data_IF_445857696501
#
_entry.id   IF_445857696501
#
_cell.length_a   1.000
_cell.length_b   1.000
_cell.length_c   1.000
_cell.angle_alpha   90.00
_cell.angle_beta   90.00
_cell.angle_gamma   90.00
#
_symmetry.space_group_name_H-M   'P 1'
#
loop_
_entity.id
_entity.type
_entity.pdbx_description
1 polymer ?
#
# COMPACT_ATOMS: atom_id res chain seq x y z
N UNK A 1 2.27 -39.10 1.43
CA UNK A 1 1.24 -39.16 0.81
C UNK A 1 0.86 -37.53 1.76
N UNK A 2 0.09 -36.49 0.93
CA UNK A 2 -0.55 -35.13 1.79
C UNK A 2 -1.64 -35.71 2.49
N UNK A 3 -1.68 -35.35 3.76
CA UNK A 3 -2.62 -36.08 4.68
C UNK A 3 -3.00 -34.33 5.09
N UNK A 4 -4.33 -34.12 4.59
CA UNK A 4 -5.16 -32.61 4.87
C UNK A 4 -5.62 -33.12 6.31
N UNK A 5 -5.58 -32.14 7.06
CA UNK A 5 -6.24 -31.86 8.58
C UNK A 5 -5.22 -32.34 9.66
N UNK A 6 -4.03 -32.95 9.18
CA UNK A 6 -2.87 -33.25 10.09
C UNK A 6 -2.41 -31.83 10.75
N UNK A 7 -2.94 -31.00 10.81
CA UNK A 7 -2.31 -29.73 11.76
C UNK A 7 -1.13 -28.99 11.77
N UNK A 8 -0.61 -29.13 10.35
CA UNK A 8 0.22 -28.38 10.20
C UNK A 8 0.34 -27.01 10.03
N UNK A 9 -0.52 -26.23 9.60
CA UNK A 9 -0.91 -24.89 10.18
C UNK A 9 -0.62 -24.46 11.18
N UNK A 10 -1.70 -25.38 12.56
CA UNK A 10 -1.14 -25.17 13.96
C UNK A 10 0.30 -25.15 14.23
N UNK A 11 1.00 -25.76 13.84
CA UNK A 11 2.44 -26.90 13.97
C UNK A 11 2.90 -24.94 14.08
N UNK A 12 3.08 -24.80 12.23
CA UNK A 12 3.49 -23.39 11.71
C UNK A 12 3.29 -22.37 12.50
N UNK A 13 2.00 -21.93 13.14
CA UNK A 13 1.49 -20.65 13.78
C UNK A 13 2.46 -21.04 15.03
N UNK A 14 2.57 -22.35 16.15
CA UNK A 14 3.18 -22.78 16.91
C UNK A 14 4.90 -21.81 16.59
N UNK A 15 5.44 -22.65 15.98
CA UNK A 15 7.06 -22.06 15.40
C UNK A 15 7.12 -20.33 15.07
N UNK A 16 6.15 -19.63 14.16
CA UNK A 16 5.78 -18.14 14.18
C UNK A 16 5.90 -17.73 15.52
N UNK A 17 5.09 -18.53 16.67
CA UNK A 17 5.08 -17.57 17.92
C UNK A 17 6.06 -17.45 18.90
N UNK A 18 6.86 -18.65 19.02
CA UNK A 18 8.11 -19.50 19.33
C UNK A 18 9.56 -18.16 18.92
N UNK A 19 9.79 -18.27 17.48
CA UNK A 19 10.40 -17.56 16.97
C UNK A 19 10.63 -15.99 17.00
N UNK A 20 9.37 -15.52 16.56
CA UNK A 20 8.59 -13.92 17.07
C UNK A 20 9.44 -13.21 16.06
N UNK A 21 9.64 -13.62 14.72
CA UNK A 21 10.06 -12.51 13.89
C UNK A 21 9.20 -12.45 12.23
N UNK A 22 9.05 -11.04 11.71
CA UNK A 22 8.47 -11.06 10.64
C UNK A 22 8.40 -12.60 9.77
N UNK A 23 7.36 -12.88 9.40
CA UNK A 23 7.11 -14.45 8.63
C UNK A 23 6.18 -13.94 7.05
N UNK A 24 6.87 -14.90 6.16
CA UNK A 24 6.89 -14.58 4.68
C UNK A 24 5.70 -15.91 4.90
N UNK A 25 4.71 -16.08 4.46
CA UNK A 25 4.14 -17.47 3.92
C UNK A 25 3.56 -17.09 2.58
N UNK A 26 4.78 -18.19 1.93
CA UNK A 26 4.46 -18.13 0.23
C UNK A 26 3.37 -19.17 -0.59
N UNK A 27 2.54 -19.14 -1.11
CA UNK A 27 1.76 -19.78 -1.50
C UNK A 27 1.63 -20.03 -3.21
N UNK A 28 0.87 -21.05 -3.72
CA UNK A 28 1.04 -20.93 -5.03
C UNK A 28 -0.08 -20.58 -5.56
N UNK A 29 -1.38 -20.17 -5.46
CA UNK A 29 -2.29 -19.46 -5.48
C UNK A 29 -3.04 -18.45 -5.02
N UNK A 30 -4.39 -17.86 -5.06
CA UNK A 30 -5.02 -16.68 -4.27
C UNK A 30 -5.88 -17.74 -3.07
N UNK A 31 -6.38 -18.60 -3.37
CA UNK A 31 -7.49 -19.40 -3.12
C UNK A 31 -6.96 -20.27 -1.43
N UNK A 32 -5.26 -20.93 -1.64
CA UNK A 32 -4.55 -21.27 -0.87
C UNK A 32 -4.78 -20.24 0.29
N UNK A 33 -4.24 -18.90 -0.22
CA UNK A 33 -3.75 -17.44 0.41
C UNK A 33 -4.58 -17.36 1.31
N UNK A 34 -5.81 -16.94 0.79
CA UNK A 34 -7.06 -16.62 1.44
C UNK A 34 -7.23 -17.69 2.49
N UNK A 35 -7.28 -19.30 2.40
CA UNK A 35 -7.69 -20.32 3.08
C UNK A 35 -6.52 -20.02 4.64
N UNK A 36 -5.21 -19.73 4.60
CA UNK A 36 -3.92 -19.63 5.16
C UNK A 36 -3.91 -18.53 5.90
N UNK A 37 -4.26 -16.63 5.46
CA UNK A 37 -4.78 -15.74 5.95
C UNK A 37 -5.80 -16.10 6.66
N UNK A 38 -7.00 -16.55 6.64
CA UNK A 38 -7.93 -16.59 7.93
C UNK A 38 -7.78 -17.60 9.11
N UNK A 39 -6.97 -18.67 8.91
CA UNK A 39 -6.70 -19.83 9.93
C UNK A 39 -5.22 -18.91 10.51
N UNK A 40 -4.67 -18.70 10.08
CA UNK A 40 -3.82 -17.62 10.71
C UNK A 40 -4.12 -15.82 11.38
N UNK A 41 -5.15 -15.50 10.74
CA UNK A 41 -5.95 -13.91 11.25
C UNK A 41 -6.01 -14.92 12.80
N UNK A 42 -6.93 -15.84 12.84
CA UNK A 42 -7.54 -16.87 13.99
C UNK A 42 -6.94 -17.02 15.23
N UNK A 43 -5.15 -17.51 14.67
CA UNK A 43 -4.22 -17.88 15.21
C UNK A 43 -3.23 -16.78 16.02
N UNK A 44 -3.45 -15.41 15.75
CA UNK A 44 -2.98 -14.24 15.61
C UNK A 44 -3.68 -12.99 15.91
N UNK A 45 -4.98 -12.90 17.09
CA UNK A 45 -5.56 -12.04 16.63
C UNK A 45 -5.35 -10.52 17.24
N UNK A 46 -3.99 -10.25 17.37
CA UNK A 46 -3.41 -8.97 17.37
C UNK A 46 -2.58 -8.75 17.30
N UNK A 47 -1.61 -9.77 16.07
CA UNK A 47 -0.97 -9.20 15.23
C UNK A 47 -1.49 -8.87 13.86
N UNK A 48 -0.06 -8.27 13.23
CA UNK A 48 -0.40 -7.85 11.43
C UNK A 48 -0.37 -9.52 10.83
N UNK A 49 -1.52 -10.00 11.24
CA UNK A 49 -1.93 -10.79 9.62
C UNK A 49 -2.23 -10.22 8.25
N UNK A 50 -1.40 -10.18 7.20
CA UNK A 50 -1.68 -9.12 6.35
C UNK A 50 -1.67 -10.40 5.33
N UNK A 51 -2.90 -9.87 3.58
CA UNK A 51 -2.62 -10.93 2.75
C UNK A 51 -1.72 -9.95 1.55
N UNK A 52 -1.55 -10.84 1.01
CA UNK A 52 -0.22 -10.11 -0.48
C UNK A 52 -1.14 -11.00 -1.28
N UNK A 53 -2.25 -11.04 -2.52
CA UNK A 53 -1.89 -11.39 -3.63
C UNK A 53 -1.94 -10.56 -4.81
N UNK A 54 -2.04 -11.12 -6.40
CA UNK A 54 -2.65 -10.20 -7.35
C UNK A 54 -3.53 -9.44 -7.32
N UNK A 55 -3.92 -8.25 -7.30
CA UNK A 55 -5.03 -7.18 -7.45
C UNK A 55 -5.80 -7.04 -8.99
N UNK A 56 -5.12 -8.17 -9.48
CA UNK A 56 -5.85 -7.92 -11.32
C UNK A 56 -7.04 -9.35 -10.65
N UNK A 57 -8.39 -9.03 -10.91
CA UNK A 57 -9.38 -9.90 -11.30
C UNK A 57 -9.23 -10.45 -12.58
N UNK A 58 -9.02 -9.43 -13.74
CA UNK A 58 -8.66 -9.60 -14.93
C UNK A 58 -7.54 -9.32 -15.41
N UNK A 59 -6.92 -9.70 -16.29
CA UNK A 59 -5.73 -9.28 -17.02
C UNK A 59 -5.77 -9.68 -18.73
N UNK A 60 -5.43 -8.81 -19.61
CA UNK A 60 -5.17 -9.63 -20.89
C UNK A 60 -3.98 -8.29 -21.08
N UNK A 61 -3.08 -9.08 -21.98
CA UNK A 61 -1.85 -8.40 -22.38
C UNK A 61 -2.43 -7.77 -23.79
N UNK A 62 -1.70 -6.58 -23.99
CA UNK A 62 -1.90 -6.55 -25.59
C UNK A 62 -1.00 -7.10 -26.10
N UNK A 63 -1.74 -7.60 -27.41
CA UNK A 63 -0.78 -8.96 -28.97
C UNK A 63 -1.17 -7.89 -30.12
N UNK A 64 -0.31 -8.42 -30.88
CA UNK A 64 -0.99 -8.19 -32.30
C UNK A 64 -1.00 -9.37 -33.17
N UNK A 65 -1.49 -9.66 -34.25
CA UNK A 65 -2.01 -10.49 -35.02
C UNK A 65 -1.86 -10.57 -36.06
N UNK A 66 -0.25 -10.80 -36.84
CA UNK A 66 0.00 -9.91 -37.72
C UNK A 66 -0.92 -10.87 -38.99
N UNK A 67 -1.04 -11.84 -39.03
CA UNK A 67 -1.59 -12.40 -40.49
C UNK A 67 -3.26 -11.63 -40.19
N UNK A 68 -4.11 -11.57 -39.64
CA UNK A 68 -5.54 -10.95 -39.17
C UNK A 68 -5.35 -9.28 -39.66
N UNK A 69 -3.92 -8.93 -39.24
CA UNK A 69 -3.69 -7.37 -38.89
C UNK A 69 -4.75 -6.56 -37.80
N UNK A 70 -4.53 -7.49 -36.59
CA UNK A 70 -5.67 -7.69 -35.49
C UNK A 70 -4.76 -7.04 -34.03
N UNK A 71 -5.15 -6.03 -33.45
CA UNK A 71 -4.81 -5.31 -32.44
C UNK A 71 -5.61 -5.86 -31.43
N UNK A 72 -5.06 -6.53 -29.99
CA UNK A 72 -5.74 -6.88 -28.77
C UNK A 72 -5.08 -5.77 -28.04
N UNK A 73 -6.28 -4.71 -27.17
CA UNK A 73 -5.78 -3.76 -26.63
C UNK A 73 -5.83 -4.47 -24.82
N UNK A 74 -4.51 -4.15 -24.58
CA UNK A 74 -4.73 -4.36 -22.82
C UNK A 74 -6.00 -3.88 -22.11
N UNK A 75 -6.41 -5.24 -21.40
CA UNK A 75 -7.54 -5.18 -20.27
C UNK A 75 -7.17 -5.18 -19.38
N UNK A 76 -7.66 -4.67 -18.29
CA UNK A 76 -7.45 -4.71 -16.49
C UNK A 76 -8.33 -4.57 -16.07
N UNK A 77 -9.24 -5.32 -14.77
CA UNK A 77 -9.79 -4.81 -13.82
C UNK A 77 -9.01 -4.95 -12.82
N UNK A 78 -8.88 -4.04 -11.66
CA UNK A 78 -8.08 -4.49 -10.12
C UNK A 78 -9.15 -4.22 -9.36
N UNK A 79 -8.94 -4.83 -8.45
CA UNK A 79 -9.82 -4.96 -7.11
C UNK A 79 -9.17 -3.83 -5.90
N UNK A 80 -10.27 -3.42 -5.64
CA UNK A 80 -9.89 -2.59 -5.05
C UNK A 80 -10.10 -2.64 -3.58
N UNK A 81 -10.52 -4.04 -2.89
CA UNK A 81 -10.35 -4.31 -1.42
C UNK A 81 -9.10 -5.56 -1.89
N UNK A 82 -8.35 -5.81 -2.32
CA UNK A 82 -7.17 -6.82 -2.54
C UNK A 82 -6.20 -5.70 -2.62
N UNK A 83 -6.07 -4.36 -3.22
CA UNK A 83 -5.55 -3.42 -3.43
C UNK A 83 -4.76 -2.90 -1.77
N UNK A 84 -6.06 -2.27 -1.22
CA UNK A 84 -5.91 -1.99 0.10
C UNK A 84 -5.33 -3.22 0.98
N UNK A 85 -5.61 -4.73 0.59
CA UNK A 85 -4.75 -5.30 1.61
C UNK A 85 -3.15 -5.56 1.58
N UNK A 86 -2.92 -5.27 -0.02
CA UNK A 86 -1.36 -5.00 -0.36
C UNK A 86 -1.06 -3.92 -0.04
N UNK A 87 -1.53 -2.66 -0.15
CA UNK A 87 -0.85 -1.81 0.86
C UNK A 87 -1.08 -1.26 2.70
N UNK A 88 -1.74 -2.42 3.32
CA UNK A 88 -1.28 -2.63 4.21
C UNK A 88 -0.75 -3.31 4.67
N UNK A 89 -0.24 -4.62 4.11
CA UNK A 89 0.79 -5.21 4.22
C UNK A 89 1.95 -4.56 3.70
N UNK A 90 2.02 -3.87 2.98
CA UNK A 90 3.62 -2.90 2.65
C UNK A 90 3.53 -1.82 4.04
N UNK A 91 2.52 -1.00 4.28
CA UNK A 91 2.60 -0.56 5.71
C UNK A 91 3.15 -0.98 6.81
N UNK A 92 2.56 -1.92 6.87
CA UNK A 92 2.68 -2.90 8.23
C UNK A 92 3.90 -3.56 8.67
N UNK A 93 4.57 -4.17 7.15
CA UNK A 93 6.03 -4.77 7.15
C UNK A 93 6.64 -3.37 7.44
N UNK A 94 6.64 -2.33 7.11
CA UNK A 94 7.69 -1.62 7.26
C UNK A 94 8.06 -0.42 8.80
N UNK A 95 6.41 -0.72 9.72
CA UNK A 95 6.17 -0.02 10.65
C UNK A 95 6.02 -1.20 12.08
N UNK A 96 5.91 -2.25 11.74
CA UNK A 96 5.57 -3.45 12.55
C UNK A 96 6.69 -4.52 12.62
N UNK A 97 6.77 -5.25 14.03
CA UNK A 97 7.71 -6.05 14.07
C UNK A 97 6.99 -7.78 14.24
N UNK A 98 5.86 -7.50 14.17
CA UNK A 98 4.85 -8.81 14.76
C UNK A 98 3.77 -9.01 13.42
N UNK A 99 4.49 -9.09 12.37
CA UNK A 99 3.72 -9.38 11.11
C UNK A 99 4.08 -10.60 10.16
N UNK A 100 3.02 -11.07 10.34
CA UNK A 100 2.63 -12.35 9.53
C UNK A 100 2.21 -11.87 7.83
N UNK A 101 2.64 -12.24 6.58
CA UNK A 101 2.36 -11.77 5.59
C UNK A 101 2.09 -13.18 4.64
N UNK A 102 0.78 -13.68 4.48
CA UNK A 102 0.38 -14.55 3.29
C UNK A 102 0.57 -14.27 2.33
N UNK A 103 1.02 -14.66 1.11
CA UNK A 103 1.35 -14.17 -0.17
C UNK A 103 1.55 -15.80 -0.95
N UNK A 104 0.80 -14.74 -2.50
CA UNK A 104 0.91 -16.11 -3.62
C UNK A 104 2.19 -15.49 -4.15
N UNK A 105 2.54 -16.32 -5.56
CA UNK A 105 3.46 -15.48 -6.39
C UNK A 105 3.91 -14.32 -6.59
N UNK A 106 2.75 -13.34 -6.92
CA UNK A 106 2.84 -11.66 -7.08
C UNK A 106 3.68 -11.15 -6.04
N UNK A 107 4.06 -12.03 -4.98
CA UNK A 107 4.74 -11.22 -3.58
C UNK A 107 6.57 -10.99 -4.88
N UNK A 108 7.00 -11.77 -5.53
CA UNK A 108 8.19 -11.53 -5.97
C UNK A 108 8.35 -10.34 -7.15
N UNK A 109 7.45 -9.84 -7.66
CA UNK A 109 7.38 -8.62 -8.54
C UNK A 109 7.98 -7.50 -7.62
N UNK A 110 9.01 -6.82 -7.89
CA UNK A 110 9.64 -5.62 -7.04
C UNK A 110 8.18 -4.37 -7.19
N UNK A 111 8.46 -3.66 -5.94
CA UNK A 111 7.53 -2.39 -5.73
C UNK A 111 8.19 -1.32 -5.77
N UNK A 112 9.56 -1.30 -5.85
CA UNK A 112 10.24 -0.46 -5.61
C UNK A 112 11.46 -0.76 -4.58
N UNK A 113 11.96 0.20 -4.13
CA UNK A 113 12.93 0.14 -3.40
C UNK A 113 12.14 0.34 -1.85
N UNK A 114 12.61 -1.07 -0.68
CA UNK A 114 11.39 -0.17 0.33
C UNK A 114 12.22 0.85 1.28
N UNK A 115 13.43 1.24 1.43
CA UNK A 115 14.15 2.59 2.21
C UNK A 115 13.38 3.78 1.31
N UNK A 116 13.10 3.63 0.07
CA UNK A 116 12.46 5.11 -0.75
C UNK A 116 10.96 4.98 -0.21
N UNK A 117 10.45 4.09 -0.05
CA UNK A 117 8.87 4.10 -0.05
C UNK A 117 8.62 4.42 1.95
N UNK A 118 9.62 4.22 2.87
CA UNK A 118 9.91 3.98 4.29
C UNK A 118 10.04 5.57 4.48
N UNK A 119 11.27 5.97 3.54
CA UNK A 119 11.17 7.35 3.74
C UNK A 119 10.34 8.51 3.55
N UNK A 120 9.14 7.77 2.56
CA UNK A 120 8.43 8.91 2.26
C UNK A 120 7.16 9.05 3.04
N UNK A 121 7.19 7.84 4.28
CA UNK A 121 5.79 8.14 4.89
C UNK A 121 6.05 9.55 5.61
N UNK A 122 4.87 10.00 5.92
CA UNK A 122 4.44 10.93 6.81
C UNK A 122 4.14 10.94 7.94
N UNK A 123 5.47 11.41 9.28
CA UNK A 123 5.54 11.36 10.61
C UNK A 123 4.64 12.78 11.17
N UNK A 124 3.85 12.56 12.09
CA UNK A 124 3.65 13.43 12.64
C UNK A 124 3.63 12.92 14.32
N UNK A 125 3.88 13.96 15.24
CA UNK A 125 3.36 13.50 16.68
C UNK A 125 3.22 15.05 17.13
N UNK A 126 2.23 14.41 18.49
CA UNK A 126 2.02 15.95 18.86
C UNK A 126 3.30 16.82 19.77
N UNK A 127 2.24 18.01 19.68
CA UNK A 127 3.43 19.26 20.31
C UNK A 127 4.41 18.92 19.26
N UNK A 128 4.84 18.76 18.15
CA UNK A 128 5.68 19.00 16.79
C UNK A 128 4.94 20.70 16.42
N UNK A 129 5.71 21.53 15.90
CA UNK A 129 5.75 22.71 14.77
C UNK A 129 5.48 22.32 13.87
N UNK A 130 4.20 22.18 12.95
CA UNK A 130 4.62 21.34 11.67
C UNK A 130 3.35 22.53 10.89
N UNK A 131 3.61 23.51 10.12
CA UNK A 131 3.08 24.19 9.19
C UNK A 131 2.20 23.45 8.52
N UNK A 132 0.71 23.76 8.63
CA UNK A 132 -0.37 22.81 7.75
C UNK A 132 -0.01 22.83 6.35
N UNK A 133 -0.07 24.33 5.46
CA UNK A 133 0.91 23.91 4.23
C UNK A 133 1.44 22.76 3.95
N UNK A 134 2.40 22.29 5.06
CA UNK A 134 3.20 21.43 4.65
C UNK A 134 3.07 20.33 4.43
N UNK A 135 2.17 20.04 5.53
CA UNK A 135 1.39 18.91 6.07
C UNK A 135 0.55 18.56 4.46
N UNK A 136 -0.28 19.47 4.15
CA UNK A 136 -0.80 19.38 2.83
C UNK A 136 -0.29 18.78 1.72
N UNK A 137 1.10 19.61 1.53
CA UNK A 137 2.21 19.12 0.39
C UNK A 137 2.54 17.64 0.44
N UNK A 138 3.11 17.60 2.20
CA UNK A 138 3.31 16.03 2.31
C UNK A 138 2.36 15.00 1.81
N UNK A 139 0.95 15.13 2.32
CA UNK A 139 0.11 14.24 2.14
C UNK A 139 -0.03 14.20 0.11
N UNK A 140 -0.31 15.35 -0.56
CA UNK A 140 0.09 15.38 -1.90
C UNK A 140 1.17 14.58 -2.66
N UNK A 141 2.55 14.87 -1.54
CA UNK A 141 3.85 14.23 -2.77
C UNK A 141 3.16 12.84 -2.35
N UNK A 142 2.75 12.37 -1.26
CA UNK A 142 2.75 10.53 -0.75
C UNK A 142 1.52 10.34 -1.91
N UNK A 143 0.91 10.82 -2.82
CA UNK A 143 -0.45 10.30 -3.85
C UNK A 143 -1.43 10.93 -2.77
N UNK A 144 -1.84 11.06 -1.84
CA UNK A 144 -3.24 11.37 -1.43
C UNK A 144 -3.59 12.73 -2.11
N UNK A 145 -5.23 12.84 -2.32
CA UNK A 145 -6.09 13.77 -3.61
C UNK A 145 -6.84 14.24 -2.40
N UNK A 146 -6.68 16.12 -2.23
CA UNK A 146 -7.98 16.30 -1.55
C UNK A 146 -9.17 16.43 -1.81
N UNK A 147 -10.01 16.11 -1.65
CA UNK A 147 -11.66 15.79 -1.47
C UNK A 147 -12.23 16.46 0.12
N UNK A 148 -12.50 17.34 -0.15
CA UNK A 148 -13.53 17.68 1.04
C UNK A 148 -14.82 17.42 1.35
N UNK A 149 -15.58 16.99 0.09
CA UNK A 149 -17.14 16.30 0.44
C UNK A 149 -17.00 14.33 -0.33
N UNK A 150 -15.89 13.56 -0.56
CA UNK A 150 -16.03 12.26 -0.55
C UNK A 150 -15.26 11.86 0.43
N UNK A 151 -15.73 10.47 0.66
CA UNK A 151 -15.33 9.74 1.82
C UNK A 151 -14.40 8.37 1.35
N UNK A 152 -13.64 8.67 -0.12
CA UNK A 152 -12.77 7.80 -0.66
C UNK A 152 -11.87 7.31 0.11
N UNK A 153 -10.95 6.08 0.30
CA UNK A 153 -9.87 6.37 0.26
C UNK A 153 -8.64 6.54 0.00
N UNK A 154 -7.84 7.40 -0.05
CA UNK A 154 -6.14 7.61 -0.15
C UNK A 154 -6.78 9.20 -0.65
N UNK A 155 -8.18 10.31 0.46
CA UNK A 155 -8.23 10.91 0.07
C UNK A 155 -8.06 11.78 1.51
N UNK A 156 -7.85 12.93 1.53
CA UNK A 156 -7.42 13.89 2.85
C UNK A 156 -8.79 15.02 2.82
N UNK A 157 -9.14 15.44 3.47
CA UNK A 157 -10.07 17.04 3.84
C UNK A 157 -9.42 17.67 4.85
N UNK A 158 -10.05 19.09 4.59
CA UNK A 158 -9.59 19.88 5.29
C UNK A 158 -10.68 21.16 5.85
N UNK A 159 -10.58 21.36 7.30
CA UNK A 159 -11.69 22.12 8.00
C UNK A 159 -10.77 23.10 8.74
N UNK A 160 -11.02 24.32 8.53
CA UNK A 160 -9.84 25.50 9.67
C UNK A 160 -8.74 24.24 9.57
N UNK A 161 -8.68 24.25 11.00
CA UNK A 161 -7.30 24.15 11.72
C UNK A 161 -7.41 22.15 11.26
N UNK A 162 -8.18 21.67 11.52
CA UNK A 162 -8.59 20.35 11.22
C UNK A 162 -8.02 19.57 9.89
N UNK A 163 -7.42 18.48 9.90
CA UNK A 163 -7.18 17.85 8.67
C UNK A 163 -7.53 16.64 8.98
N UNK A 164 -7.87 15.95 7.97
CA UNK A 164 -9.06 14.11 8.26
C UNK A 164 -8.40 13.62 7.33
N UNK A 165 -7.87 12.15 7.14
CA UNK A 165 -7.24 11.85 6.40
C UNK A 165 -7.78 10.22 6.34
N UNK A 166 -8.42 9.80 5.16
CA UNK A 166 -8.64 8.50 4.39
C UNK A 166 -7.59 7.42 4.07
N UNK A 167 -6.68 6.54 5.18
CA UNK A 167 -5.80 6.06 4.41
C UNK A 167 -6.03 4.89 2.98
N UNK A 168 -5.40 5.02 2.19
CA UNK A 168 -5.34 4.07 1.51
C UNK A 168 -5.53 2.42 2.03
N UNK A 169 -4.99 2.13 3.16
CA UNK A 169 -4.93 0.64 3.56
C UNK A 169 -5.60 0.58 4.78
N UNK A 170 -6.25 1.72 5.26
CA UNK A 170 -7.14 1.31 6.86
C UNK A 170 -8.64 1.92 6.34
N UNK A 171 -9.41 1.39 7.18
CA UNK A 171 -10.94 1.90 7.58
C UNK A 171 -10.85 3.44 8.58
N UNK A 172 -10.03 3.30 9.37
CA UNK A 172 -10.14 3.88 10.51
C UNK A 172 -9.27 5.31 9.91
N UNK A 173 -10.29 6.49 10.00
CA UNK A 173 -9.64 7.98 9.60
C UNK A 173 -8.86 8.23 10.07
N UNK A 174 -7.50 8.89 10.10
CA UNK A 174 -6.84 9.87 10.86
C UNK A 174 -7.47 11.29 11.13
N UNK A 175 -7.07 12.08 12.14
CA UNK A 175 -7.38 13.20 12.24
C UNK A 175 -6.31 13.98 12.58
N UNK A 176 -5.47 15.23 12.67
CA UNK A 176 -4.91 15.94 13.16
C UNK A 176 -5.49 17.48 12.95
N UNK A 177 -5.67 17.55 14.23
CA UNK A 177 -5.85 18.80 15.04
C UNK A 177 -4.68 19.81 15.46
N UNK A 178 -4.79 21.22 14.99
CA UNK A 178 -3.46 22.04 14.83
C UNK A 178 -3.98 23.30 15.85
N UNK A 179 -3.26 23.96 16.41
CA UNK A 179 -3.52 24.72 17.38
C UNK A 179 -2.49 26.19 16.75
N UNK A 180 -2.80 26.89 15.73
CA UNK A 180 -1.57 27.62 14.93
C UNK A 180 -0.52 26.69 14.10
N UNK A 181 0.65 26.41 14.48
CA UNK A 181 1.62 25.64 13.91
C UNK A 181 1.98 24.66 14.81
N UNK A 182 1.39 24.31 16.06
CA UNK A 182 1.71 23.18 16.70
C UNK A 182 0.49 21.77 16.84
N UNK A 183 1.08 20.73 16.50
CA UNK A 183 -0.04 19.83 16.48
C UNK A 183 -0.55 19.89 17.97
N UNK A 184 -1.59 19.86 18.35
CA UNK A 184 -2.54 19.61 19.67
C UNK A 184 -2.88 18.35 19.86
N UNK A 185 -3.68 17.70 18.86
CA UNK A 185 -4.40 16.51 18.99
C UNK A 185 -4.12 15.73 17.85
N UNK A 186 -3.49 14.41 17.83
CA UNK A 186 -3.63 13.44 16.96
C UNK A 186 -4.59 12.00 17.59
N UNK A 187 -5.74 11.75 16.39
CA UNK A 187 -6.70 10.23 17.04
C UNK A 187 -7.05 9.78 15.52
N UNK A 188 -7.41 8.52 15.67
CA UNK A 188 -7.97 7.47 14.93
C UNK A 188 -9.79 7.83 15.27
N UNK A 189 -10.51 7.47 14.29
CA UNK A 189 -11.85 7.99 14.70
C UNK A 189 -12.51 7.30 13.20
N UNK A 190 -14.05 6.61 13.32
CA UNK A 190 -14.96 6.49 12.69
C UNK A 190 -15.74 7.37 11.77
N UNK A 191 -15.63 7.51 10.44
CA UNK A 191 -15.81 8.91 10.03
C UNK A 191 -17.67 9.21 9.68
N UNK A 192 -18.09 7.15 9.84
CA UNK A 192 -19.76 7.45 9.89
C UNK A 192 -20.32 7.88 11.12
N UNK A 193 -19.67 7.44 12.53
CA UNK A 193 -20.35 7.87 13.83
C UNK A 193 -19.68 9.11 14.48
N UNK A 194 -18.60 9.38 13.82
CA UNK A 194 -17.43 10.64 14.55
C UNK A 194 -16.66 10.38 15.94
N UNK A 195 -17.08 8.62 16.28
CA UNK A 195 -16.55 8.33 17.86
C UNK A 195 -15.11 8.20 17.22
N UNK A 196 -14.45 9.10 17.87
CA UNK A 196 -13.15 8.58 18.49
C UNK A 196 -12.69 7.28 18.73
N UNK A 197 -11.60 6.88 18.40
CA UNK A 197 -11.59 5.15 18.30
C UNK A 197 -10.31 4.97 19.25
N UNK A 198 -9.28 6.24 19.31
CA UNK A 198 -8.09 6.16 19.99
C UNK A 198 -7.66 7.04 19.29
N UNK A 199 -7.22 7.97 20.68
CA UNK A 199 -6.05 8.89 20.38
C UNK A 199 -4.83 8.57 20.97
N UNK A 200 -3.35 8.68 20.06
CA UNK A 200 -2.07 8.96 19.80
C UNK A 200 -1.17 9.80 19.50
N UNK A 201 -0.12 9.60 20.23
CA UNK A 201 1.13 10.39 20.47
C UNK A 201 2.02 10.62 19.21
N UNK A 202 1.70 9.73 18.22
CA UNK A 202 2.29 9.79 16.77
C UNK A 202 1.49 9.01 15.84
N UNK A 203 1.34 9.44 14.16
CA UNK A 203 0.63 8.88 13.31
C UNK A 203 1.88 8.79 12.33
N UNK A 204 2.05 7.66 11.88
CA UNK A 204 2.59 7.41 10.94
C UNK A 204 1.58 7.29 9.14
N UNK A 205 2.10 7.71 8.79
CA UNK A 205 0.59 7.84 7.06
C UNK A 205 1.62 7.69 6.13
N UNK A 206 1.35 6.58 5.19
CA UNK A 206 2.52 5.41 4.21
C UNK A 206 1.75 6.02 2.99
N UNK A 207 2.57 6.21 2.06
CA UNK A 207 1.82 6.12 0.83
C UNK A 207 0.88 5.72 0.57
N UNK A 208 -0.36 6.50 -0.64
CA UNK A 208 -1.54 6.04 -1.52
C UNK A 208 -1.27 5.13 -1.87
N UNK A 209 -0.32 5.11 -2.55
CA UNK A 209 -0.12 3.71 -3.39
C UNK A 209 1.37 3.33 -3.48
N UNK A 210 1.60 1.95 -4.28
CA UNK A 210 2.77 1.74 -4.14
C UNK A 210 3.82 2.05 -4.71
N UNK A 211 4.21 2.24 -6.03
CA UNK A 211 4.74 2.73 -7.04
C UNK A 211 4.65 4.49 -6.39
N UNK A 212 5.37 5.22 -5.47
CA UNK A 212 5.73 6.57 -5.46
C UNK A 212 6.93 7.01 -5.91
N UNK A 213 7.64 8.18 -6.52
CA UNK A 213 9.15 8.15 -6.40
C UNK A 213 9.00 9.52 -6.21
N UNK A 214 10.14 9.82 -5.37
CA UNK A 214 11.04 10.98 -5.03
C UNK A 214 11.14 11.89 -6.14
N UNK A 215 10.34 13.18 -5.96
CA UNK A 215 10.34 13.98 -7.08
C UNK A 215 11.93 14.34 -7.37
N UNK A 216 12.94 14.75 -6.82
CA UNK A 216 14.35 14.53 -6.92
C UNK A 216 14.58 13.58 -8.32
N UNK A 217 13.93 12.15 -8.08
CA UNK A 217 14.21 11.35 -8.77
C UNK A 217 13.82 11.23 -10.36
N UNK A 218 12.52 12.17 -10.16
CA UNK A 218 11.78 12.10 -11.45
C UNK A 218 12.23 12.82 -12.53
N UNK A 219 12.91 14.08 -12.75
CA UNK A 219 13.56 14.59 -13.69
C UNK A 219 15.07 13.58 -14.03
N UNK A 220 15.75 12.72 -13.60
CA UNK A 220 16.32 11.89 -14.00
C UNK A 220 15.94 10.57 -14.72
N UNK A 221 14.60 9.88 -14.27
CA UNK A 221 14.13 9.41 -14.83
C UNK A 221 13.49 9.56 -16.03
N UNK A 222 12.70 10.95 -16.37
CA UNK A 222 12.31 11.53 -17.23
C UNK A 222 13.51 11.39 -18.74
N UNK A 223 14.57 12.32 -18.22
CA UNK A 223 15.57 11.76 -19.35
C UNK A 223 15.97 10.42 -19.41
N UNK A 224 16.21 9.39 -18.48
CA UNK A 224 16.91 8.09 -19.43
C UNK A 224 15.67 7.55 -20.01
N UNK A 225 14.89 7.75 -19.97
CA UNK A 225 13.07 7.52 -20.73
C UNK A 225 13.69 8.33 -22.06
N UNK A 226 13.44 9.15 -22.23
CA UNK A 226 13.92 10.11 -23.70
C UNK A 226 15.31 9.73 -24.16
N UNK A 227 16.54 9.30 -23.88
CA UNK A 227 17.83 8.92 -24.43
C UNK A 227 16.67 7.54 -25.01
N UNK A 228 16.42 6.60 -24.17
CA UNK A 228 15.93 4.95 -24.31
C UNK A 228 15.24 5.10 -25.63
N UNK A 229 14.21 6.06 -25.52
CA UNK A 229 13.47 6.48 -26.77
C UNK A 229 14.06 6.93 -28.00
N UNK A 230 15.26 7.65 -27.91
CA UNK A 230 15.73 8.40 -28.68
C UNK A 230 16.95 7.12 -29.36
N UNK A 231 17.46 6.42 -29.05
CA UNK A 231 18.07 5.25 -29.31
C UNK A 231 17.04 4.35 -29.57
N UNK A 232 15.86 3.85 -29.61
CA UNK A 232 14.74 2.79 -30.16
C UNK A 232 14.44 3.37 -31.38
N UNK A 233 13.96 4.90 -31.45
CA UNK A 233 14.00 5.29 -33.01
C UNK A 233 15.05 5.03 -33.83
N UNK A 234 16.01 5.27 -33.91
CA UNK A 234 16.75 5.47 -34.26
C UNK A 234 18.16 4.13 -35.01
N UNK A 235 17.34 2.72 -34.15
CA UNK A 235 17.25 1.40 -34.24
C UNK A 235 16.20 1.28 -35.73
N UNK A 236 14.76 1.87 -35.35
CA UNK A 236 13.94 1.32 -35.89
C UNK A 236 14.11 2.22 -37.50
N UNK A 237 14.61 3.21 -37.61
CA UNK A 237 14.60 3.77 -38.97
C UNK A 237 15.85 3.24 -39.72
N UNK A 238 16.66 2.31 -38.86
CA UNK A 238 17.55 1.69 -39.66
C UNK A 238 17.51 0.43 -40.47
N UNK A 239 16.19 -0.47 -39.37
CA UNK A 239 15.70 -1.65 -39.85
C UNK A 239 14.51 -1.39 -40.69
N UNK A 240 14.08 0.04 -41.51
CA UNK A 240 13.23 0.29 -42.30
C UNK A 240 12.04 0.02 -42.35
#
# INVERSE_FOLDING_TARGET
GRVTGSGKTFTMANVIKNVGKPTLILTHNKTLAAQLYQEFKSFFPNNAVEYFVSYYDYFQPEAYIPHTDTFIEKDASINDEIDKLRLRATANLLTRRDVIIVASVSCIYGLGSPSEYFDLMVRIKKGDIYDRDKILRDLVHIQYSRNDFSLDRGTFRVRGDVIEVHPSYDEDWLRIELFGDEVDRLCRFNIVTGEVIKEVEELTIAPAKHFVTKEENRAGMLQRIQLELTDRLAELDKEG
#
